data_IF_734889698799
#
_entry.id   IF_734889698799
#
_cell.length_a   1.000
_cell.length_b   1.000
_cell.length_c   1.000
_cell.angle_alpha   90.00
_cell.angle_beta   90.00
_cell.angle_gamma   90.00
#
_symmetry.space_group_name_H-M   'P 1'
#
loop_
_entity.id
_entity.type
_entity.pdbx_description
1 polymer ?
#
# COMPACT_ATOMS: atom_id res chain seq x y z
N UNK A 1 -8.36 -8.40 -13.38
CA UNK A 1 -9.85 -8.15 -13.92
C UNK A 1 -10.30 -7.93 -12.27
N UNK A 2 -9.71 -8.19 -11.21
CA UNK A 2 -10.63 -7.45 -9.93
C UNK A 2 -10.90 -6.26 -9.80
N UNK A 3 -10.15 -5.28 -10.55
CA UNK A 3 -9.95 -3.54 -10.41
C UNK A 3 -11.61 -3.47 -11.40
N UNK A 4 -11.40 -4.09 -12.50
CA UNK A 4 -13.02 -3.79 -13.03
C UNK A 4 -13.99 -4.33 -13.12
N UNK A 5 -13.95 -5.60 -12.11
CA UNK A 5 -15.04 -5.90 -11.74
C UNK A 5 -15.39 -5.68 -10.39
N UNK A 6 -14.30 -4.85 -9.16
CA UNK A 6 -14.89 -4.32 -8.37
C UNK A 6 -15.58 -3.03 -8.64
N UNK A 7 -15.22 -2.45 -9.37
CA UNK A 7 -15.85 -0.76 -10.19
C UNK A 7 -17.67 -1.37 -10.77
N UNK A 8 -17.67 -2.25 -11.35
CA UNK A 8 -18.90 -2.06 -12.00
C UNK A 8 -19.90 -2.81 -10.55
N UNK A 9 -19.36 -3.52 -9.61
CA UNK A 9 -20.32 -3.94 -8.51
C UNK A 9 -20.35 -2.20 -7.51
N UNK A 10 -19.37 -1.63 -7.65
CA UNK A 10 -19.25 -0.66 -6.97
C UNK A 10 -19.55 -0.72 -5.61
N UNK A 11 -17.97 -1.31 -4.97
CA UNK A 11 -18.36 -2.05 -3.63
C UNK A 11 -17.77 -0.80 -3.11
N UNK A 12 -18.13 -0.44 -1.70
CA UNK A 12 -17.70 0.56 -0.54
C UNK A 12 -16.31 0.03 -0.02
N UNK A 13 -15.81 -0.83 -0.66
CA UNK A 13 -14.27 -0.93 0.03
C UNK A 13 -13.76 -1.42 -1.22
N UNK A 14 -12.37 -1.40 -1.86
CA UNK A 14 -11.60 -1.95 -2.70
C UNK A 14 -10.83 -2.78 -1.56
N UNK A 15 -10.50 -4.06 -1.78
CA UNK A 15 -9.26 -4.75 -1.84
C UNK A 15 -8.34 -4.64 -2.62
N UNK A 16 -6.94 -4.18 -2.62
CA UNK A 16 -5.72 -5.14 -3.49
C UNK A 16 -4.65 -5.78 -2.54
N UNK A 17 -4.25 -6.90 -3.14
CA UNK A 17 -3.59 -7.41 -2.56
C UNK A 17 -2.24 -7.85 -3.40
N UNK A 18 -0.90 -7.01 -3.21
CA UNK A 18 0.17 -6.62 -3.75
C UNK A 18 0.18 -6.61 -5.42
N UNK A 19 -1.12 -5.70 -5.69
CA UNK A 19 -1.37 -5.20 -7.04
C UNK A 19 -0.01 -5.09 -8.16
N UNK A 20 0.83 -5.25 -8.16
CA UNK A 20 2.22 -5.12 -8.77
C UNK A 20 3.01 -6.26 -8.35
N UNK A 21 3.05 -7.52 -7.79
CA UNK A 21 3.84 -8.41 -7.60
C UNK A 21 4.26 -9.08 -8.97
N UNK A 22 3.05 -9.19 -9.94
CA UNK A 22 3.25 -10.39 -10.87
C UNK A 22 3.43 -9.73 -11.97
N UNK A 23 3.97 -8.23 -12.15
CA UNK A 23 3.84 -7.23 -13.19
C UNK A 23 5.43 -6.84 -13.86
N UNK A 24 5.27 -7.10 -15.02
CA UNK A 24 6.64 -6.13 -15.60
C UNK A 24 6.60 -4.71 -15.12
N UNK A 25 7.84 -4.28 -14.81
CA UNK A 25 8.55 -3.00 -14.36
C UNK A 25 7.61 -2.28 -15.39
N UNK A 26 7.60 -2.01 -16.16
CA UNK A 26 6.90 -1.30 -17.22
C UNK A 26 5.49 -0.94 -16.09
N UNK A 27 4.93 -2.34 -16.16
CA UNK A 27 3.53 -2.35 -15.81
C UNK A 27 2.70 -1.67 -14.52
N UNK A 28 4.32 -1.40 -13.58
CA UNK A 28 4.11 -1.26 -11.86
C UNK A 28 3.18 0.19 -12.11
N UNK A 29 3.96 1.26 -13.02
CA UNK A 29 3.99 2.31 -12.71
C UNK A 29 2.17 2.65 -13.31
N UNK A 30 1.42 2.10 -14.34
CA UNK A 30 0.02 2.28 -14.73
C UNK A 30 -0.74 1.65 -13.93
N UNK A 31 -0.46 0.31 -13.00
CA UNK A 31 -1.20 0.39 -12.12
C UNK A 31 -1.00 1.11 -10.81
N UNK A 32 -0.42 1.33 -10.14
CA UNK A 32 -0.39 2.26 -9.05
C UNK A 32 -0.57 3.65 -9.41
N UNK A 33 -0.57 3.98 -10.71
CA UNK A 33 -1.23 5.38 -10.97
C UNK A 33 -2.90 4.96 -10.72
N UNK A 34 -3.43 4.07 -11.49
CA UNK A 34 -4.98 3.64 -11.45
C UNK A 34 -5.54 3.76 -9.75
N UNK A 35 -4.48 2.67 -9.10
CA UNK A 35 -5.22 3.13 -7.75
C UNK A 35 -5.18 4.51 -6.91
N UNK A 36 -3.77 4.85 -7.31
CA UNK A 36 -3.85 6.66 -7.00
C UNK A 36 -5.05 7.39 -7.53
N UNK A 37 -5.61 7.39 -8.68
CA UNK A 37 -6.86 8.25 -9.15
C UNK A 37 -7.95 7.94 -8.48
N UNK A 38 -8.25 6.42 -7.95
CA UNK A 38 -9.40 5.87 -7.53
C UNK A 38 -9.58 6.67 -5.67
N UNK A 39 -8.19 6.29 -5.33
CA UNK A 39 -7.10 7.23 -3.77
C UNK A 39 -8.47 8.67 -3.81
N UNK A 40 -7.80 9.08 -5.21
CA UNK A 40 -9.03 10.59 -5.24
C UNK A 40 -9.70 11.03 -5.31
N UNK A 41 -10.54 9.94 -5.73
CA UNK A 41 -11.65 10.27 -6.16
C UNK A 41 -12.66 9.86 -4.90
N UNK A 42 -11.79 9.39 -3.54
CA UNK A 42 -12.29 9.08 -2.29
C UNK A 42 -12.79 7.80 -2.17
N UNK A 43 -12.20 6.45 -3.00
CA UNK A 43 -12.75 5.46 -2.10
C UNK A 43 -11.95 5.19 -1.72
N UNK A 44 -12.67 4.07 -0.38
CA UNK A 44 -11.87 3.38 0.89
C UNK A 44 -11.29 2.16 0.14
N UNK A 45 -10.15 2.22 0.67
CA UNK A 45 -9.30 0.84 -0.25
C UNK A 45 -8.03 0.50 1.07
N UNK A 46 -8.05 -0.80 1.08
CA UNK A 46 -7.26 -1.49 1.67
C UNK A 46 -5.72 -1.96 0.94
N UNK A 47 -4.89 -1.88 1.05
CA UNK A 47 -3.65 -1.89 -0.29
C UNK A 47 -2.73 -3.02 0.61
N UNK A 48 -2.93 -4.32 0.12
CA UNK A 48 -0.88 -5.01 0.92
C UNK A 48 0.19 -5.24 -0.17
N UNK A 49 1.03 -4.22 0.60
CA UNK A 49 1.85 -4.10 -0.51
C UNK A 49 3.32 -3.62 0.16
N UNK A 50 4.52 -4.05 -0.51
CA UNK A 50 5.75 -3.69 -0.23
C UNK A 50 6.02 -2.31 -1.18
N UNK A 51 5.49 -1.66 -1.97
CA UNK A 51 6.10 -0.51 -2.41
C UNK A 51 5.52 0.77 -1.26
N UNK A 52 6.65 0.81 -0.77
CA UNK A 52 6.60 1.92 0.50
C UNK A 52 6.48 3.47 -0.43
N UNK A 53 7.22 3.67 -0.97
CA UNK A 53 7.31 4.94 -2.21
C UNK A 53 5.39 5.35 -2.31
N UNK A 54 5.29 4.27 -3.04
CA UNK A 54 3.60 4.28 -3.15
C UNK A 54 2.79 4.54 -2.16
N UNK A 55 2.90 3.80 -1.35
CA UNK A 55 2.24 3.68 -0.01
C UNK A 55 1.94 5.00 1.10
N UNK A 56 3.46 5.60 0.55
CA UNK A 56 3.50 7.25 1.29
C UNK A 56 2.75 8.57 0.34
N UNK A 57 2.34 7.71 -0.90
CA UNK A 57 1.92 8.78 -1.86
C UNK A 57 0.49 8.43 -1.39
N UNK A 58 -0.34 7.45 -1.38
CA UNK A 58 -1.70 7.35 -1.53
C UNK A 58 -2.37 7.00 -0.07
N UNK A 59 -1.96 6.50 0.98
CA UNK A 59 -2.02 5.86 2.24
C UNK A 59 -2.84 7.17 3.24
N UNK A 60 -3.89 6.75 3.53
CA UNK A 60 -3.26 8.04 4.79
C UNK A 60 -3.36 7.02 6.49
N UNK A 61 -3.71 5.93 6.49
CA UNK A 61 -3.26 5.15 7.35
C UNK A 61 -2.16 3.56 7.20
N UNK A 62 -1.18 3.57 7.48
CA UNK A 62 -0.42 2.22 7.23
C UNK A 62 -0.23 1.24 8.31
N UNK A 63 -0.52 0.19 8.25
CA UNK A 63 -0.45 -1.05 9.28
C UNK A 63 0.31 -2.15 9.07
N UNK A 64 1.76 -2.35 9.64
CA UNK A 64 3.06 -3.15 9.76
C UNK A 64 2.53 -4.21 10.46
N UNK A 65 2.56 -5.22 9.57
CA UNK A 65 2.11 -6.78 10.25
C UNK A 65 3.43 -7.32 9.98
N UNK A 66 4.09 -8.24 11.36
CA UNK A 66 4.82 -9.68 11.53
C UNK A 66 4.06 -10.30 11.69
N UNK A 67 4.48 -11.71 11.49
CA UNK A 67 4.21 -12.77 12.06
C UNK A 67 2.57 -13.22 12.47
N UNK A 68 1.67 -12.46 11.63
CA UNK A 68 0.70 -12.47 12.04
C UNK A 68 -0.59 -11.59 12.87
N UNK A 69 0.44 -10.42 13.39
CA UNK A 69 0.09 -9.65 14.21
C UNK A 69 -0.07 -8.23 13.94
N UNK A 70 -0.12 -7.04 14.41
CA UNK A 70 -0.22 -5.89 13.75
C UNK A 70 0.75 -5.23 15.14
N UNK A 71 1.76 -4.86 14.33
CA UNK A 71 3.12 -4.38 14.70
C UNK A 71 2.64 -2.59 15.07
N UNK A 72 2.78 -2.36 14.09
CA UNK A 72 2.61 -0.78 14.70
C UNK A 72 1.47 -0.15 13.36
N UNK A 73 0.83 0.76 14.02
CA UNK A 73 -0.12 1.76 13.00
C UNK A 73 -0.42 2.96 13.34
N UNK A 74 -0.85 3.65 12.11
CA UNK A 74 -0.69 4.93 12.73
C UNK A 74 -0.70 6.01 11.23
N UNK A 75 -0.55 7.41 11.19
CA UNK A 75 -0.62 7.88 9.61
C UNK A 75 0.39 7.78 8.82
N UNK A 76 0.26 7.35 7.80
CA UNK A 76 1.67 6.98 6.80
C UNK A 76 3.23 7.75 7.02
N UNK A 77 2.67 9.24 7.14
CA UNK A 77 4.19 9.71 7.28
C UNK A 77 4.78 9.39 8.75
N UNK A 78 4.51 9.04 9.20
CA UNK A 78 4.99 8.40 11.32
C UNK A 78 5.41 7.30 10.74
N UNK A 79 4.29 6.40 10.51
CA UNK A 79 4.78 4.88 10.64
C UNK A 79 5.96 4.62 9.24
N UNK A 80 6.22 5.32 8.31
CA UNK A 80 7.26 4.78 7.13
C UNK A 80 8.32 6.13 7.11
N UNK A 81 8.17 7.47 8.20
CA UNK A 81 9.10 8.09 7.87
C UNK A 81 9.42 7.90 9.82
N UNK A 82 9.01 8.31 10.45
CA UNK A 82 9.60 7.96 11.57
C UNK A 82 8.77 6.42 12.98
N UNK A 83 9.26 5.62 12.06
CA UNK A 83 8.13 4.59 13.27
C UNK A 83 8.49 4.03 15.10
N UNK A 84 8.27 3.59 14.98
CA UNK A 84 8.61 3.43 16.83
C UNK A 84 8.95 2.31 16.67
N UNK A 85 8.13 1.30 16.79
CA UNK A 85 8.76 -0.53 16.98
C UNK A 85 10.12 -0.50 15.62
N UNK A 86 11.15 -1.39 16.28
CA UNK A 86 12.02 -1.53 15.81
C UNK A 86 12.10 -2.56 15.16
N UNK A 87 10.78 -3.48 14.60
CA UNK A 87 10.66 -4.25 14.02
C UNK A 87 10.04 -3.20 12.29
N UNK A 88 9.20 -2.33 12.98
CA UNK A 88 9.22 -1.37 11.81
C UNK A 88 10.04 -0.92 11.06
N UNK A 89 10.84 -0.17 12.46
CA UNK A 89 12.28 0.39 11.81
C UNK A 89 12.89 -0.47 10.71
N UNK A 90 13.40 -1.67 11.37
CA UNK A 90 14.23 -2.91 10.12
C UNK A 90 13.50 -3.02 8.90
N UNK A 91 12.34 -2.96 9.14
CA UNK A 91 11.47 -3.50 7.50
C UNK A 91 11.62 -2.50 6.64
N UNK A 92 11.50 -0.91 7.22
CA UNK A 92 11.14 0.02 5.97
C UNK A 92 12.65 0.33 5.76
N UNK A 93 13.56 0.29 6.90
CA UNK A 93 14.92 0.25 6.41
C UNK A 93 15.52 -0.80 5.13
N UNK A 94 15.45 -1.89 5.59
CA UNK A 94 15.86 -2.76 4.60
C UNK A 94 14.91 -2.61 2.81
N UNK A 95 13.82 -2.18 3.05
CA UNK A 95 13.05 -1.85 1.38
C UNK A 95 13.72 -1.10 1.24
N UNK A 96 14.22 0.44 1.92
CA UNK A 96 14.79 1.78 0.98
C UNK A 96 15.75 0.99 0.77
N UNK A 97 16.90 0.03 1.30
CA UNK A 97 18.05 0.33 0.96
C UNK A 97 18.36 -1.10 -0.48
N UNK A 98 16.88 -1.84 -0.92
CA UNK A 98 16.73 -2.30 -1.83
C UNK A 98 16.39 -1.87 -3.16
N UNK A 99 16.28 -0.56 -3.04
CA UNK A 99 15.83 0.80 -4.32
C UNK A 99 17.46 0.92 -4.72
#
# INVERSE_FOLDING_TARGET
>A
MGIVRALALKPQLLLFDEPTSALDPELVGEVLGVIKELADEGWTMVIVTHELAFARQVADEVIFMDGGVVVERGPAADVLREPREERTKQFVKRLQHDV
#
